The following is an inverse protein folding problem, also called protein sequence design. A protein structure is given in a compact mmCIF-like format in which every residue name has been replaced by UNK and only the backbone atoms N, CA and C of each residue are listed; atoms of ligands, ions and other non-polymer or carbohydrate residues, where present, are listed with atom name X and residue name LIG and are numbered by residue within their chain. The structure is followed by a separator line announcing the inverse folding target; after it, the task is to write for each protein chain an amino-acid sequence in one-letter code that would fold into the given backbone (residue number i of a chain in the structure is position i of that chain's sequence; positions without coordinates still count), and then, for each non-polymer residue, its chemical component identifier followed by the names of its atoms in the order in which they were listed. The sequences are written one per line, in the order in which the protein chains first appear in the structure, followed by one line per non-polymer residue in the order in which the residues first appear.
data_IF_154522879678
#
_entry.id   IF_154522879678
#
_cell.length_a   1.000
_cell.length_b   1.000
_cell.length_c   1.000
_cell.angle_alpha   90.00
_cell.angle_beta   90.00
_cell.angle_gamma   90.00
#
_symmetry.space_group_name_H-M   'P 1'
#
loop_
_entity.id
_entity.type
_entity.pdbx_description
1 polymer ?
#
# COMPACT_ATOMS: atom_id res chain seq x y z
N UNK A 1 -17.34 -21.36 -33.70
CA UNK A 1 -16.40 -21.90 -32.33
C UNK A 1 -15.15 -21.04 -32.37
N UNK A 2 -15.78 -20.38 -30.94
CA UNK A 2 -14.80 -19.57 -29.98
C UNK A 2 -14.16 -20.21 -29.35
N UNK A 3 -12.68 -20.31 -30.23
CA UNK A 3 -11.82 -20.70 -29.09
C UNK A 3 -11.61 -19.78 -28.08
N UNK A 4 -11.75 -20.34 -26.92
CA UNK A 4 -11.10 -19.89 -25.25
C UNK A 4 -10.04 -19.86 -25.34
N UNK A 5 -9.48 -18.66 -25.44
CA UNK A 5 -8.31 -18.21 -25.34
C UNK A 5 -7.73 -19.02 -23.98
N UNK A 6 -7.31 -19.70 -23.70
CA UNK A 6 -6.84 -20.33 -22.36
C UNK A 6 -5.83 -18.79 -21.36
N UNK A 7 -6.17 -18.78 -20.66
CA UNK A 7 -5.68 -17.79 -19.58
C UNK A 7 -4.17 -18.06 -19.39
N UNK A 8 -3.01 -17.00 -19.33
CA UNK A 8 -2.03 -17.36 -19.15
C UNK A 8 -2.27 -17.59 -17.82
N UNK A 9 -0.85 -18.59 -17.05
CA UNK A 9 -0.59 -18.71 -16.23
C UNK A 9 0.31 -17.49 -15.34
N UNK A 10 0.43 -16.50 -15.95
CA UNK A 10 1.09 -14.98 -15.89
C UNK A 10 0.71 -14.05 -15.62
N UNK A 11 -0.57 -13.84 -15.50
CA UNK A 11 -1.33 -12.77 -15.59
C UNK A 11 -3.01 -12.86 -15.20
N UNK A 12 -3.35 -11.45 -14.49
CA UNK A 12 -4.65 -12.01 -13.99
C UNK A 12 -5.03 -10.43 -13.73
N UNK A 13 -6.35 -10.23 -13.58
CA UNK A 13 -6.83 -8.88 -13.51
C UNK A 13 -6.58 -8.70 -11.67
N UNK A 14 -6.11 -7.40 -11.70
CA UNK A 14 -6.42 -6.88 -10.03
C UNK A 14 -7.69 -6.61 -9.28
N UNK A 15 -8.59 -6.25 -10.81
CA UNK A 15 -10.09 -6.23 -10.09
C UNK A 15 -10.43 -7.23 -9.94
N UNK A 16 -9.98 -8.40 -10.70
CA UNK A 16 -11.08 -9.82 -9.85
C UNK A 16 -10.19 -10.54 -8.93
N UNK A 17 -9.11 -10.00 -8.16
CA UNK A 17 -8.78 -10.43 -7.34
C UNK A 17 -9.73 -11.11 -5.74
N UNK A 18 -9.40 -11.84 -5.00
CA UNK A 18 -9.79 -11.93 -4.00
C UNK A 18 -10.38 -10.99 -2.86
N UNK A 19 -11.07 -10.63 -2.76
CA UNK A 19 -12.41 -9.38 -1.78
C UNK A 19 -11.66 -9.86 -0.41
N UNK A 20 -10.76 -8.83 -0.21
CA UNK A 20 -10.27 -8.82 1.86
C UNK A 20 -11.60 -8.00 2.54
N UNK A 21 -12.25 -6.89 1.25
CA UNK A 21 -13.03 -6.01 2.78
C UNK A 21 -14.11 -5.05 1.31
N UNK A 22 -15.37 -5.37 1.36
CA UNK A 22 -16.15 -4.32 0.23
C UNK A 22 -16.92 -3.66 0.98
N UNK A 23 -17.38 -2.43 1.09
CA UNK A 23 -18.60 -1.51 2.29
C UNK A 23 -19.05 -0.21 1.40
N UNK A 24 -19.21 0.62 2.28
CA UNK A 24 -19.29 1.97 1.92
C UNK A 24 -18.25 2.91 2.24
N UNK A 25 -17.34 2.66 2.57
CA UNK A 25 -16.09 3.55 2.61
C UNK A 25 -15.06 2.72 1.74
N UNK A 26 -15.14 2.18 0.87
CA UNK A 26 -14.31 1.64 -0.32
C UNK A 26 -14.21 -0.10 -0.61
N UNK A 27 -13.12 -0.52 -1.01
CA UNK A 27 -12.72 -2.00 -1.28
C UNK A 27 -11.77 -1.85 -1.16
N UNK A 28 -11.09 -3.56 -1.00
CA UNK A 28 -10.09 -3.93 -0.79
C UNK A 28 -9.85 -5.10 -1.42
N UNK A 29 -9.07 -6.17 -2.77
CA UNK A 29 -9.03 -6.42 -3.22
C UNK A 29 -7.37 -6.96 -3.81
N UNK A 30 -6.63 -8.05 -3.54
CA UNK A 30 -5.72 -9.19 -3.60
C UNK A 30 -5.10 -9.76 -3.91
N UNK A 31 -3.93 -10.18 -4.73
CA UNK A 31 -3.69 -11.14 -5.23
C UNK A 31 -2.30 -11.70 -4.83
N UNK A 32 -2.36 -12.76 -4.41
CA UNK A 32 -1.63 -13.52 -3.71
C UNK A 32 -1.18 -14.93 -4.42
N UNK A 33 0.03 -15.84 -3.86
CA UNK A 33 0.22 -16.58 -4.57
C UNK A 33 -0.90 -17.93 -4.52
N UNK A 34 -1.91 -17.53 -3.76
CA UNK A 34 -3.22 -18.28 -3.24
C UNK A 34 -3.83 -18.35 -4.98
N UNK A 35 -4.00 -17.39 -5.11
CA UNK A 35 -4.58 -17.26 -6.86
C UNK A 35 -3.99 -16.63 -8.27
N UNK A 36 -2.72 -17.07 -7.62
CA UNK A 36 -2.07 -16.71 -8.98
C UNK A 36 -0.32 -17.39 -8.24
N UNK A 37 -0.36 -18.38 -8.77
CA UNK A 37 0.31 -19.42 -7.86
C UNK A 37 2.02 -19.02 -8.48
N UNK A 38 2.13 -18.40 -9.60
CA UNK A 38 3.52 -17.96 -9.93
C UNK A 38 3.99 -16.81 -9.33
N UNK A 39 2.92 -16.20 -8.64
CA UNK A 39 3.78 -15.39 -7.48
C UNK A 39 4.86 -15.83 -6.38
N UNK A 40 5.97 -15.79 -6.53
CA UNK A 40 6.92 -16.48 -5.60
C UNK A 40 7.36 -14.95 -4.64
N UNK A 41 7.45 -14.46 -3.32
CA UNK A 41 8.08 -13.49 -2.77
C UNK A 41 7.49 -12.37 -3.09
N UNK A 42 6.29 -12.11 -4.05
CA UNK A 42 5.34 -10.97 -4.09
C UNK A 42 3.76 -10.77 -4.22
N UNK A 43 3.76 -9.89 -3.69
CA UNK A 43 2.07 -9.80 -3.74
C UNK A 43 1.27 -8.59 -4.10
N UNK A 44 -0.11 -7.89 -4.25
CA UNK A 44 -0.30 -7.05 -5.06
C UNK A 44 -1.91 -7.34 -4.39
N UNK A 45 -1.69 -5.70 -4.01
CA UNK A 45 -3.25 -5.32 -3.22
C UNK A 45 -3.90 -4.32 -4.51
N UNK A 46 -5.23 -4.02 -4.09
CA UNK A 46 -5.71 -2.72 -4.47
C UNK A 46 -6.81 -1.87 -3.38
N UNK A 47 -6.23 -0.83 -3.17
CA UNK A 47 -6.96 -0.48 -2.27
C UNK A 47 -7.92 0.69 -2.25
N UNK A 48 -9.41 0.85 -2.65
CA UNK A 48 -10.14 1.87 -2.84
C UNK A 48 -10.47 2.20 -1.37
N UNK A 49 -10.41 3.67 -1.44
CA UNK A 49 -11.03 4.58 -0.27
C UNK A 49 -11.98 5.89 -0.50
N UNK A 50 -13.39 5.47 -0.16
CA UNK A 50 -13.90 6.60 -0.45
C UNK A 50 -13.86 7.70 0.64
N UNK A 51 -14.29 8.83 0.35
CA UNK A 51 -14.20 10.25 0.95
C UNK A 51 -14.56 10.14 1.96
N UNK A 52 -13.05 10.55 3.10
CA UNK A 52 -13.49 10.54 4.85
C UNK A 52 -13.42 8.73 5.46
N UNK A 53 -12.99 7.98 4.38
CA UNK A 53 -12.53 6.49 4.53
C UNK A 53 -11.22 6.46 4.83
N UNK A 54 -10.63 5.78 5.28
CA UNK A 54 -9.26 5.64 6.23
C UNK A 54 -9.14 3.83 6.13
N UNK A 55 -8.04 3.10 5.53
CA UNK A 55 -7.37 2.16 5.87
C UNK A 55 -6.91 2.17 7.42
N UNK A 56 -7.41 1.47 8.22
CA UNK A 56 -6.94 1.38 9.70
C UNK A 56 -5.55 1.38 10.42
N UNK A 57 -4.79 1.67 11.60
CA UNK A 57 -3.43 1.76 11.83
C UNK A 57 -3.47 -0.05 11.96
N UNK A 58 -2.28 -0.44 11.09
CA UNK A 58 -2.27 -1.84 11.02
C UNK A 58 -0.47 -2.08 10.81
N UNK A 59 -0.05 -2.97 10.42
CA UNK A 59 1.44 -3.45 10.52
C UNK A 59 1.46 -4.72 9.82
N UNK A 60 2.48 -5.22 8.52
CA UNK A 60 2.67 -6.60 8.24
C UNK A 60 3.90 -7.11 9.19
N UNK A 61 3.56 -8.38 9.24
CA UNK A 61 4.31 -9.05 10.17
C UNK A 61 5.66 -9.52 9.11
N UNK A 62 5.48 -10.05 8.04
CA UNK A 62 6.66 -10.82 7.49
C UNK A 62 6.71 -10.02 5.54
N UNK A 63 6.17 -8.77 5.70
CA UNK A 63 6.41 -7.96 4.47
C UNK A 63 6.94 -6.91 4.32
N UNK A 64 7.55 -5.92 3.35
CA UNK A 64 7.76 -4.88 3.00
C UNK A 64 6.69 -4.31 2.45
N UNK A 65 6.11 -3.20 2.32
CA UNK A 65 4.81 -3.00 1.93
C UNK A 65 5.43 -1.40 0.42
N UNK A 66 5.36 -1.13 -0.39
CA UNK A 66 5.42 -0.61 -1.81
C UNK A 66 4.03 -0.04 -1.93
N UNK A 67 3.42 1.09 -1.79
CA UNK A 67 2.53 1.59 -2.06
C UNK A 67 2.63 2.77 -2.97
N UNK A 68 1.92 2.97 -4.18
CA UNK A 68 1.75 3.59 -5.11
C UNK A 68 0.39 4.66 -4.87
N UNK A 69 0.31 5.51 -5.39
CA UNK A 69 -0.87 6.08 -5.15
C UNK A 69 -1.34 6.50 -6.75
N UNK A 70 -2.35 5.51 -7.04
CA UNK A 70 -2.69 6.00 -8.21
C UNK A 70 -3.94 7.46 -8.48
N UNK A 71 -4.50 7.65 -7.51
CA UNK A 71 -5.44 8.77 -7.68
C UNK A 71 -5.96 9.00 -6.25
N UNK A 72 -6.90 10.72 -6.04
CA UNK A 72 -6.80 10.86 -4.79
C UNK A 72 -5.88 11.81 -3.96
N UNK A 73 -5.85 11.92 -2.77
CA UNK A 73 -5.16 12.53 -1.32
C UNK A 73 -5.20 12.16 -0.30
N UNK A 74 -3.98 11.37 -0.02
CA UNK A 74 -4.38 10.73 1.60
C UNK A 74 -3.00 11.14 2.53
N UNK A 75 -3.76 11.11 3.76
CA UNK A 75 -2.74 11.32 4.83
C UNK A 75 -1.82 10.09 5.20
N UNK A 76 -0.82 9.80 5.41
CA UNK A 76 -0.35 9.06 5.69
C UNK A 76 0.39 8.75 7.17
N UNK A 77 0.71 7.81 7.98
CA UNK A 77 1.62 8.08 9.05
C UNK A 77 2.31 6.65 9.26
N UNK A 78 3.45 6.84 9.65
CA UNK A 78 4.10 5.52 9.83
C UNK A 78 4.88 5.91 11.12
N UNK A 79 4.89 4.53 11.99
CA UNK A 79 5.44 4.81 13.25
C UNK A 79 6.77 3.46 12.68
N UNK A 80 8.07 3.58 12.64
CA UNK A 80 9.04 2.39 11.83
C UNK A 80 9.60 1.93 13.26
N UNK A 81 10.65 1.22 13.07
CA UNK A 81 11.46 0.66 14.16
C UNK A 81 12.20 2.14 14.97
N UNK A 82 13.16 1.78 15.95
CA UNK A 82 13.13 2.68 16.37
C UNK A 82 12.37 4.03 16.78
N UNK A 83 11.51 4.32 17.12
CA UNK A 83 10.15 5.08 17.07
C UNK A 83 10.61 5.85 16.57
N UNK A 84 10.88 5.86 15.30
CA UNK A 84 10.81 6.82 13.87
C UNK A 84 9.35 6.71 13.70
N UNK A 85 9.04 8.38 13.48
CA UNK A 85 7.23 8.33 13.30
C UNK A 85 7.59 9.37 12.07
N UNK A 86 6.86 8.81 10.79
CA UNK A 86 6.68 9.88 9.99
C UNK A 86 5.01 10.35 9.63
N UNK A 87 5.06 11.60 9.49
CA UNK A 87 3.45 11.81 8.66
C UNK A 87 3.29 12.69 6.93
N UNK A 88 2.82 12.44 6.45
CA UNK A 88 3.41 13.56 5.31
C UNK A 88 1.74 12.75 4.42
N UNK A 89 1.71 13.87 3.21
CA UNK A 89 0.62 13.60 2.12
C UNK A 89 0.77 13.00 1.28
N UNK A 90 0.27 11.96 0.86
CA UNK A 90 0.62 11.58 -0.77
C UNK A 90 -0.76 12.13 -1.43
N UNK A 91 -0.30 12.11 -2.76
CA UNK A 91 -1.31 12.46 -3.95
C UNK A 91 -0.71 11.62 -5.36
N UNK A 92 -1.30 11.29 -6.67
CA UNK A 92 -1.38 10.47 -7.64
C UNK A 92 0.43 10.91 -8.23
N UNK A 93 0.72 9.69 -8.20
CA UNK A 93 2.12 9.44 -8.97
C UNK A 93 3.57 9.46 -7.41
N UNK A 94 2.83 9.50 -6.15
CA UNK A 94 3.55 9.60 -5.29
C UNK A 94 3.49 8.42 -4.96
N UNK A 95 4.65 7.81 -4.18
CA UNK A 95 4.26 6.57 -3.34
C UNK A 95 5.16 6.39 -1.94
N UNK A 96 4.76 5.65 -1.20
CA UNK A 96 5.40 5.28 0.19
C UNK A 96 6.06 3.48 0.57
N UNK A 97 6.68 4.02 0.90
CA UNK A 97 7.41 2.59 1.68
C UNK A 97 7.23 2.32 3.05
N UNK A 98 6.62 1.38 3.59
CA UNK A 98 7.06 0.90 4.98
C UNK A 98 7.23 -0.57 5.28
N UNK A 99 8.34 -0.40 6.34
CA UNK A 99 8.58 -1.81 6.54
C UNK A 99 8.11 -2.44 7.41
N UNK A 100 8.87 -4.57 7.20
CA UNK A 100 7.88 -5.57 8.01
C UNK A 100 7.80 -4.82 9.28
N UNK A 101 6.69 -4.32 9.98
CA UNK A 101 6.44 -4.61 11.14
C UNK A 101 6.20 -3.17 11.71
N UNK A 102 6.32 -2.27 10.79
CA UNK A 102 5.99 -0.48 10.74
C UNK A 102 4.92 -0.48 10.76
N UNK A 103 3.92 0.24 12.12
CA UNK A 103 2.76 0.58 12.18
C UNK A 103 2.37 1.81 11.13
N UNK A 104 1.42 1.61 10.53
CA UNK A 104 1.15 3.00 9.41
C UNK A 104 -0.67 2.66 9.11
N UNK A 105 -1.24 3.83 8.87
CA UNK A 105 -2.59 3.94 8.41
C UNK A 105 -2.63 4.45 7.40
N UNK A 106 -3.48 4.60 6.18
CA UNK A 106 -3.58 5.70 4.97
C UNK A 106 -5.09 5.93 5.00
N UNK A 107 -5.31 7.35 5.14
CA UNK A 107 -6.83 8.31 5.43
C UNK A 107 -6.75 9.34 4.18
N UNK A 108 -8.30 9.12 2.96
CA UNK A 108 -8.48 9.75 2.29
C UNK A 108 -8.97 10.97 3.23
N UNK A 109 -7.98 12.15 3.09
CA UNK A 109 -8.52 13.60 2.91
C UNK A 109 -9.18 14.59 1.86
N UNK A 110 -8.74 13.80 0.76
CA UNK A 110 -9.88 14.06 -0.44
C UNK A 110 -10.92 14.52 -0.46
N UNK A 111 -12.03 14.86 -1.33
CA UNK A 111 -13.07 15.54 -2.15
C UNK A 111 -13.42 13.66 -3.02
N UNK A 112 -12.21 13.36 -3.41
CA UNK A 112 -12.93 12.01 -4.41
C UNK A 112 -12.29 11.29 -4.11
N UNK A 113 -12.90 9.78 -4.24
CA UNK A 113 -12.28 8.38 -4.30
C UNK A 113 -10.63 8.39 -4.50
N UNK A 114 -9.74 7.53 -3.10
CA UNK A 114 -8.58 7.45 -3.43
C UNK A 114 -7.97 6.12 -3.73
N UNK A 115 -7.36 5.83 -4.39
CA UNK A 115 -6.78 4.61 -4.87
C UNK A 115 -5.19 4.21 -4.57
N UNK A 116 -5.23 3.01 -4.40
CA UNK A 116 -3.38 2.47 -4.22
C UNK A 116 -3.35 1.29 -5.01
N UNK A 117 -2.18 1.17 -5.53
CA UNK A 117 -1.69 -0.38 -5.39
C UNK A 117 -0.36 -0.51 -4.75
N UNK A 118 -0.77 -1.62 -3.88
CA UNK A 118 0.33 -2.37 -3.14
C UNK A 118 0.65 -3.29 -3.13
N UNK A 119 2.26 -3.55 -3.22
CA UNK A 119 3.26 -4.29 -3.68
C UNK A 119 3.97 -4.51 -2.81
N UNK A 120 3.76 -6.23 -1.89
CA UNK A 120 4.28 -6.69 -1.12
C UNK A 120 5.40 -7.44 -1.54
N UNK A 121 6.73 -7.26 -0.44
CA UNK A 121 7.56 -8.13 -0.50
C UNK A 121 7.58 -9.48 0.05
N UNK A 122 6.53 -10.53 -0.13
CA UNK A 122 5.97 -11.20 0.65
C UNK A 122 4.70 -12.17 -0.64
N UNK A 123 4.79 -13.37 -0.46
CA UNK A 123 3.86 -13.91 -1.53
C UNK A 123 2.35 -14.40 -0.94
N UNK A 124 2.27 -14.14 0.58
CA UNK A 124 1.09 -14.13 1.75
C UNK A 124 1.72 -13.11 2.84
N UNK A 125 1.12 -11.93 2.84
CA UNK A 125 1.70 -11.09 3.50
C UNK A 125 0.30 -11.63 4.57
N UNK A 126 1.39 -11.59 5.80
CA UNK A 126 0.17 -11.40 7.08
C UNK A 126 0.10 -9.70 7.42
N UNK A 127 -1.55 -9.43 7.82
CA UNK A 127 -1.58 -7.98 8.81
C UNK A 127 -2.58 -8.20 9.24
N UNK A 128 -1.91 -7.25 10.24
CA UNK A 128 -2.34 -6.67 11.85
C UNK A 128 -2.91 -5.71 11.98
N UNK A 129 -4.35 -5.78 12.44
CA UNK A 129 -5.11 -4.56 12.90
C UNK A 129 -4.64 -4.41 14.45
N UNK A 130 -4.19 -2.95 14.11
CA UNK A 130 -3.90 -2.06 15.91
C UNK A 130 -5.37 -2.49 16.31
N UNK A 131 -6.50 -1.93 16.25
CA UNK A 131 -8.12 -2.03 16.79
C UNK A 131 -7.81 -3.32 17.38
N UNK A 132 -8.00 -4.50 16.20
CA UNK A 132 -7.57 -6.28 16.92
C UNK A 132 -6.87 -6.51 17.74
N UNK A 133 -5.41 -5.86 18.19
CA UNK A 133 -4.51 -6.17 18.93
C UNK A 133 -5.12 -5.25 20.39
N UNK A 134 -5.30 -4.00 20.52
CA UNK A 134 -6.36 -3.46 21.32
C UNK A 134 -7.05 -4.14 22.00
N UNK A 135 -7.93 -5.11 21.38
CA UNK A 135 -8.69 -5.77 21.42
C UNK A 135 -8.27 -6.83 22.66
N UNK A 136 -7.36 -7.41 22.39
CA UNK A 136 -7.11 -8.12 23.06
C UNK A 136 -6.25 -8.75 24.21
N UNK A 137 -6.31 -7.16 24.89
CA UNK A 137 -5.74 -6.66 26.14
C UNK A 137 -6.72 -6.19 27.12
N UNK A 138 -6.67 -6.68 28.73
CA UNK A 138 -7.75 -6.25 29.32
C UNK A 138 -7.86 -5.12 29.73
N UNK A 139 -8.31 -4.33 30.19
CA UNK A 139 -8.45 -2.93 31.10
C UNK A 139 -7.39 -2.32 31.59
N UNK A 140 -7.45 -3.51 32.49
CA UNK A 140 -6.20 -3.05 33.41
C UNK A 140 -4.52 -3.42 32.88
N UNK A 141 -4.52 -3.90 31.66
CA UNK A 141 -3.38 -3.81 31.01
C UNK A 141 -2.97 -2.55 30.19
N UNK A 142 -3.78 -1.89 29.92
CA UNK A 142 -4.10 -0.88 29.08
C UNK A 142 -4.02 0.20 30.11
N UNK A 143 -4.81 0.24 31.01
CA UNK A 143 -4.60 1.41 31.59
C UNK A 143 -3.23 1.52 32.56
N UNK A 144 -2.97 0.49 32.96
CA UNK A 144 -1.21 0.63 33.71
C UNK A 144 -0.32 1.01 32.15
N UNK A 145 -0.34 0.58 31.15
CA UNK A 145 0.23 1.23 29.57
C UNK A 145 0.19 2.50 29.52
N UNK A 146 -1.11 2.85 29.96
CA UNK A 146 -1.14 4.80 29.66
C UNK A 146 -1.44 5.27 30.68
N UNK A 147 -1.14 4.92 31.90
CA UNK A 147 -1.04 5.31 33.30
C UNK A 147 -2.63 6.09 33.45
N UNK A 148 -3.14 5.71 32.90
CA UNK A 148 -5.14 5.67 33.03
C UNK A 148 -5.51 4.46 33.99
N UNK A 149 -6.96 4.61 35.03
CA UNK A 149 -7.66 4.02 35.54
C UNK A 149 -8.19 3.09 34.83
N UNK A 150 -8.42 2.04 34.91
CA UNK A 150 -8.76 0.95 33.66
C UNK A 150 -10.46 1.13 33.78
N UNK A 151 -10.84 1.99 34.18
CA UNK A 151 -12.58 2.57 34.14
C UNK A 151 -12.58 3.43 32.71
N UNK A 152 -11.26 3.89 32.71
CA UNK A 152 -11.07 4.57 31.24
C UNK A 152 -10.88 3.88 29.97
N UNK A 153 -10.53 2.74 30.14
CA UNK A 153 -9.85 1.45 29.28
C UNK A 153 -11.69 1.17 28.76
N UNK A 154 -12.14 1.39 29.62
CA UNK A 154 -13.79 0.50 29.13
C UNK A 154 -14.27 0.98 28.24
N UNK A 155 -13.88 2.71 28.21
CA UNK A 155 -14.83 3.03 26.88
C UNK A 155 -14.64 3.21 25.88
N UNK A 156 -12.95 2.37 25.95
CA UNK A 156 -12.67 1.85 24.22
C UNK A 156 -13.35 0.46 23.85
N UNK A 157 -13.37 0.70 22.77
CA UNK A 157 -14.01 -0.54 22.09
C UNK A 157 -13.69 -1.65 22.11
N UNK A 158 -13.74 -2.53 22.47
CA UNK A 158 -13.02 -4.11 22.63
C UNK A 158 -13.50 -4.72 21.28
N UNK A 159 -12.99 -5.63 20.65
CA UNK A 159 -13.52 -6.00 19.70
C UNK A 159 -11.89 -6.29 18.93
N UNK A 160 -11.76 -8.39 18.97
CA UNK A 160 -10.80 -8.60 18.27
C UNK A 160 -11.15 -8.75 16.55
N UNK A 161 -12.19 -8.55 16.28
CA UNK A 161 -12.48 -8.17 15.01
C UNK A 161 -11.47 -7.44 13.95
N UNK A 162 -10.46 -7.67 12.98
CA UNK A 162 -9.85 -6.77 12.57
C UNK A 162 -10.30 -6.18 11.57
N UNK A 163 -10.93 -4.85 11.87
CA UNK A 163 -11.87 -3.67 10.85
C UNK A 163 -10.46 -3.60 10.06
N UNK A 164 -10.67 -3.46 8.85
CA UNK A 164 -9.94 -2.52 7.78
C UNK A 164 -10.27 -1.33 7.32
N UNK A 165 -11.21 -1.30 7.34
CA UNK A 165 -11.43 0.51 6.76
C UNK A 165 -12.28 0.88 8.17
N UNK A 166 -12.30 2.03 8.27
CA UNK A 166 -13.36 2.77 9.44
C UNK A 166 -13.45 4.05 8.38
N UNK A 167 -14.40 4.76 8.69
CA UNK A 167 -15.13 6.00 8.76
C UNK A 167 -14.07 7.00 9.72
N UNK A 168 -13.63 8.51 9.11
CA UNK A 168 -13.27 9.45 9.57
C UNK A 168 -14.15 9.69 10.55
N UNK A 169 -13.89 10.61 11.77
CA UNK A 169 -15.20 11.34 12.55
C UNK A 169 -14.67 12.98 12.71
N UNK A 170 -15.32 13.55 11.84
CA UNK A 170 -15.15 14.97 11.88
C UNK A 170 -14.30 15.42 10.58
N UNK A 171 -13.89 16.91 10.30
CA UNK A 171 -12.32 16.97 9.45
C UNK A 171 -11.55 16.47 9.81
N UNK A 172 -10.06 16.14 9.24
CA UNK A 172 -9.27 15.30 8.74
C UNK A 172 -8.23 16.38 9.42
N UNK A 173 -7.80 16.00 11.07
CA UNK A 173 -6.78 16.39 11.77
C UNK A 173 -5.28 16.59 10.95
N UNK A 174 -4.65 17.05 9.97
CA UNK A 174 -3.52 17.32 9.70
C UNK A 174 -2.27 17.75 10.07
N UNK A 175 -1.53 17.35 11.07
CA UNK A 175 -0.37 17.54 11.77
C UNK A 175 0.47 18.26 10.38
N UNK A 176 1.18 19.77 10.93
CA UNK A 176 1.76 20.56 9.93
C UNK A 176 2.87 19.88 9.54
N UNK A 177 3.80 18.88 9.92
CA UNK A 177 4.85 18.01 9.64
C UNK A 177 4.45 17.55 8.03
N UNK A 178 3.06 17.10 7.53
CA UNK A 178 2.32 16.32 7.16
C UNK A 178 3.16 17.07 5.45
N UNK A 179 3.26 18.42 5.35
CA UNK A 179 3.34 19.40 4.74
C UNK A 179 4.64 19.44 4.08
N UNK A 180 5.55 18.76 4.95
CA UNK A 180 7.26 18.86 4.41
C UNK A 180 7.76 17.53 4.08
N UNK A 181 9.00 17.34 2.97
CA UNK A 181 9.54 16.38 2.74
C UNK A 181 9.85 15.57 4.17
N UNK A 182 9.02 14.12 3.36
CA UNK A 182 9.44 12.45 4.44
C UNK A 182 10.81 12.13 3.99
N UNK A 183 11.31 10.78 4.07
CA UNK A 183 11.61 9.81 3.30
C UNK A 183 11.40 8.42 3.50
N UNK A 184 10.09 8.46 3.61
CA UNK A 184 8.80 7.51 3.40
C UNK A 184 8.21 7.69 2.33
N UNK A 185 8.09 9.07 1.97
CA UNK A 185 7.30 9.50 0.44
C UNK A 185 8.65 9.73 -0.78
N UNK A 186 8.64 9.23 -1.85
CA UNK A 186 8.65 9.35 -2.83
C UNK A 186 7.97 9.86 -3.94
N UNK A 187 8.22 10.88 -5.25
CA UNK A 187 7.50 11.20 -6.30
C UNK A 187 8.37 10.62 -7.11
N UNK A 188 8.02 9.35 -8.13
CA UNK A 188 7.97 8.66 -8.34
C UNK A 188 8.22 9.72 -10.39
N UNK A 189 6.85 9.73 -10.23
CA UNK A 189 6.07 10.70 -11.82
C UNK A 189 7.02 11.62 -11.96
N UNK A 190 7.45 12.65 -10.79
CA UNK A 190 8.26 14.09 -10.77
C UNK A 190 9.43 13.66 -11.29
N UNK A 191 10.21 12.61 -11.32
CA UNK A 191 11.44 12.05 -11.13
C UNK A 191 12.16 12.68 -13.16
N UNK A 192 12.65 12.58 -13.43
CA UNK A 192 13.44 13.06 -14.74
C UNK A 192 13.51 11.56 -15.29
N UNK A 193 12.81 10.93 -16.13
CA UNK A 193 13.27 9.53 -16.89
C UNK A 193 14.95 9.20 -17.24
N UNK A 194 15.49 8.55 -16.04
CA UNK A 194 16.51 7.91 -16.34
C UNK A 194 17.23 7.21 -17.55
N UNK A 195 15.70 6.39 -18.29
CA UNK A 195 15.79 6.11 -19.57
C UNK A 195 14.67 6.82 -20.66
N UNK A 196 15.20 7.39 -21.82
CA UNK A 196 14.38 8.29 -22.34
C UNK A 196 14.31 8.05 -23.50
N UNK A 197 13.46 7.27 -24.62
CA UNK A 197 13.67 6.96 -26.37
C UNK A 197 12.38 7.20 -26.44
N UNK A 198 12.65 7.55 -27.91
CA UNK A 198 11.03 7.34 -29.00
C UNK A 198 10.21 6.10 -29.09
N UNK A 199 10.93 5.19 -28.11
CA UNK A 199 9.76 3.88 -28.05
C UNK A 199 9.49 4.05 -26.08
N UNK A 200 9.73 4.88 -26.07
CA UNK A 200 9.04 4.84 -24.13
C UNK A 200 10.29 5.37 -23.29
N UNK A 201 9.66 5.72 -22.18
CA UNK A 201 10.98 6.17 -20.93
C UNK A 201 10.56 5.23 -19.71
N UNK A 202 11.36 5.54 -18.94
CA UNK A 202 11.28 4.95 -17.27
C UNK A 202 12.41 5.91 -16.49
N UNK A 203 11.22 5.79 -15.17
CA UNK A 203 11.43 6.24 -13.74
C UNK A 203 12.08 5.25 -12.79
N UNK A 204 12.64 5.30 -12.29
CA UNK A 204 13.17 4.82 -11.25
C UNK A 204 12.89 5.12 -9.67
N UNK A 205 11.98 3.75 -8.92
CA UNK A 205 12.97 3.92 -7.19
C UNK A 205 13.46 2.77 -6.83
N UNK A 206 14.75 3.10 -6.52
CA UNK A 206 15.56 2.34 -5.90
C UNK A 206 16.31 3.17 -4.38
N UNK A 207 17.07 2.19 -3.79
CA UNK A 207 17.66 2.26 -2.87
C UNK A 207 18.69 3.33 -3.02
N UNK A 208 19.16 3.62 -4.17
CA UNK A 208 20.37 4.55 -4.76
C UNK A 208 19.40 5.84 -4.54
N UNK A 209 18.55 6.20 -4.58
CA UNK A 209 17.76 7.06 -5.53
C UNK A 209 16.62 7.86 -3.94
N UNK A 210 16.37 6.77 -3.12
CA UNK A 210 15.47 6.70 -2.00
C UNK A 210 15.68 5.41 -1.25
N UNK A 211 16.63 5.99 0.19
CA UNK A 211 17.22 5.06 0.56
C UNK A 211 17.07 4.26 2.11
N UNK A 212 15.49 4.46 2.16
CA UNK A 212 14.56 3.94 3.01
C UNK A 212 14.24 2.54 1.96
N UNK A 213 13.88 2.60 1.12
CA UNK A 213 13.37 1.13 0.43
C UNK A 213 14.25 0.10 0.36
N UNK A 214 13.73 -1.10 0.81
CA UNK A 214 14.58 -1.79 1.23
C UNK A 214 14.14 -2.86 0.69
N UNK A 215 14.86 -4.15 -0.20
CA UNK A 215 14.35 -5.24 -0.51
C UNK A 215 13.38 -5.02 -2.14
N UNK A 216 13.22 -4.15 -2.43
CA UNK A 216 12.40 -3.81 -3.63
C UNK A 216 12.81 -2.77 -4.57
N UNK A 217 12.51 -2.14 -5.40
CA UNK A 217 12.19 -1.62 -6.11
C UNK A 217 11.10 -1.10 -7.58
N UNK A 218 11.11 -0.31 -8.12
CA UNK A 218 10.16 0.30 -8.81
C UNK A 218 10.41 0.53 -10.07
N UNK A 219 9.90 0.33 -11.31
CA UNK A 219 9.87 1.16 -12.39
C UNK A 219 8.53 2.05 -12.98
N UNK A 220 8.34 2.83 -13.37
CA UNK A 220 7.70 3.44 -13.75
C UNK A 220 7.67 3.60 -15.28
N UNK A 221 6.83 2.50 -16.07
CA UNK A 221 7.42 2.61 -17.30
C UNK A 221 6.22 3.32 -18.50
N UNK A 222 6.64 3.74 -19.41
CA UNK A 222 5.73 4.35 -20.11
C UNK A 222 5.98 3.94 -21.94
N UNK A 223 5.47 3.09 -22.59
CA UNK A 223 5.99 2.13 -23.96
C UNK A 223 4.97 2.79 -24.99
N UNK A 224 5.75 3.46 -25.72
CA UNK A 224 4.96 4.51 -26.84
C UNK A 224 4.49 2.83 -27.95
N UNK A 225 3.49 3.61 -28.20
CA UNK A 225 2.38 2.42 -29.04
C UNK A 225 3.01 1.72 -30.11
N UNK A 226 4.19 1.75 -30.77
CA UNK A 226 5.30 1.09 -31.58
C UNK A 226 6.35 0.55 -30.90
N UNK A 227 6.13 1.08 -29.23
CA UNK A 227 7.62 0.62 -28.79
C UNK A 227 7.09 -0.89 -27.48
N UNK A 228 8.37 -1.99 -27.33
CA UNK A 228 8.46 -2.88 -26.26
C UNK A 228 9.44 -2.51 -25.22
N UNK A 229 9.60 -3.11 -24.66
CA UNK A 229 10.16 -3.07 -23.43
C UNK A 229 11.00 -4.67 -24.24
N UNK A 230 12.07 -4.16 -24.69
CA UNK A 230 12.64 -5.63 -24.50
C UNK A 230 12.67 -7.19 -24.05
N UNK A 231 12.86 -7.93 -24.35
CA UNK A 231 13.10 -9.44 -23.37
C UNK A 231 14.17 -9.38 -23.01
N UNK A 232 14.00 -10.03 -21.60
CA UNK A 232 14.85 -9.56 -20.65
C UNK A 232 14.84 -10.74 -19.57
N UNK A 233 15.39 -10.68 -18.43
CA UNK A 233 15.11 -11.98 -17.08
C UNK A 233 16.06 -11.21 -15.94
N UNK A 234 15.39 -11.41 -14.92
CA UNK A 234 16.29 -10.84 -13.55
C UNK A 234 16.91 -12.64 -13.00
N UNK A 235 18.17 -12.66 -13.00
CA UNK A 235 18.80 -13.62 -12.23
C UNK A 235 18.44 -14.40 -10.69
N UNK A 236 18.01 -13.12 -10.18
CA UNK A 236 18.07 -12.95 -8.63
C UNK A 236 16.58 -12.63 -7.69
N UNK A 237 15.70 -12.08 -8.96
CA UNK A 237 14.58 -11.46 -8.14
C UNK A 237 13.59 -11.63 -8.81
N UNK A 238 12.07 -11.95 -8.50
CA UNK A 238 11.00 -11.49 -9.02
C UNK A 238 10.67 -10.29 -9.47
N UNK A 239 9.74 -10.27 -10.91
CA UNK A 239 9.30 -9.14 -11.32
C UNK A 239 7.63 -9.29 -11.09
N UNK A 240 7.28 -8.19 -11.04
CA UNK A 240 5.89 -8.00 -11.02
C UNK A 240 5.30 -6.64 -11.91
N UNK A 241 4.48 -6.70 -12.61
CA UNK A 241 4.04 -5.65 -13.50
C UNK A 241 2.58 -5.53 -13.36
N UNK A 242 2.19 -4.19 -12.83
CA UNK A 242 0.90 -3.57 -12.86
C UNK A 242 0.27 -2.59 -13.93
N UNK A 243 -0.56 -2.88 -14.94
CA UNK A 243 -1.03 -2.32 -16.44
C UNK A 243 -1.76 -1.27 -15.52
N UNK A 244 -1.27 0.26 -15.33
CA UNK A 244 -2.03 1.38 -14.96
C UNK A 244 -2.89 1.73 -16.50
N UNK A 245 -2.59 1.88 -17.50
CA UNK A 245 -3.49 2.38 -18.18
C UNK A 245 -2.44 1.85 -19.80
N UNK A 246 -3.45 1.37 -20.48
CA UNK A 246 -3.76 0.88 -22.16
C UNK A 246 -3.23 -0.61 -21.79
N UNK A 247 -2.90 -0.92 -22.77
CA UNK A 247 -3.06 -2.61 -22.96
C UNK A 247 -1.81 -3.10 -23.74
N UNK A 248 -0.94 -4.16 -22.41
CA UNK A 248 0.21 -4.75 -22.81
C UNK A 248 0.30 -6.54 -23.24
#
# INVERSE_FOLDING_TARGET
MTTSIARSAHTTSLHNGEIVEESDLGSMRRVTADNLPILKGLSIKRVLLNPGAMRTPHWHANANELTYCVSGTALVSILDDHSSFSTFIVTAGQMFHANSGSLHHIENIGADVAEFVIAFRSERPEDFGFGATLGAFSDAVLGNTYDLPSSDMAKIRRDTTDRKLAARIGDPDIPAAAYFNDPHRFDIEAQAPGLNYVSGNARFARDQFWPILTDMSMYSLRVAESGMREPHWHPVTAEMGYVHYGDA
#
